data_IF_073201252347
#
_entry.id   IF_073201252347
#
_cell.length_a   1.000
_cell.length_b   1.000
_cell.length_c   1.000
_cell.angle_alpha   90.00
_cell.angle_beta   90.00
_cell.angle_gamma   90.00
#
_symmetry.space_group_name_H-M   'P 1'
#
loop_
_entity.id
_entity.type
_entity.pdbx_description
1 polymer ?
#
# COMPACT_ATOMS: atom_id res chain seq x y z
N UNK A 1 31.56 -32.07 39.85
CA UNK A 1 30.07 -30.89 39.40
C UNK A 1 29.43 -30.66 38.36
N UNK A 2 28.34 -31.33 37.82
CA UNK A 2 27.74 -31.54 36.35
C UNK A 2 26.80 -30.02 36.40
N UNK A 3 27.45 -29.20 35.67
CA UNK A 3 26.48 -27.99 35.41
C UNK A 3 25.33 -28.04 34.34
N UNK A 4 23.94 -28.07 34.86
CA UNK A 4 22.77 -28.46 34.11
C UNK A 4 22.52 -27.17 33.52
N UNK A 5 23.04 -27.14 31.96
CA UNK A 5 22.16 -26.38 31.15
C UNK A 5 20.84 -26.24 30.77
N UNK A 6 20.02 -25.52 31.80
CA UNK A 6 18.46 -25.26 30.89
C UNK A 6 18.21 -24.78 30.10
N UNK A 7 17.97 -25.45 29.11
CA UNK A 7 17.72 -25.00 27.48
C UNK A 7 16.27 -24.63 27.97
N UNK A 8 16.23 -23.09 27.72
CA UNK A 8 15.23 -21.96 27.82
C UNK A 8 14.46 -21.80 26.29
N UNK A 9 13.55 -22.95 26.49
CA UNK A 9 12.45 -23.36 25.20
C UNK A 9 11.98 -22.36 24.55
N UNK A 10 12.87 -22.15 23.81
CA UNK A 10 12.92 -20.95 22.40
C UNK A 10 11.56 -20.98 21.97
N UNK A 11 10.43 -20.33 22.11
CA UNK A 11 9.20 -20.35 21.40
C UNK A 11 9.36 -20.03 20.23
N UNK A 12 8.54 -20.84 19.12
CA UNK A 12 8.93 -21.09 17.72
C UNK A 12 7.82 -19.88 17.41
N UNK A 13 8.25 -19.15 16.08
CA UNK A 13 7.49 -18.11 16.00
C UNK A 13 6.76 -18.01 15.67
N UNK A 14 5.39 -17.30 15.19
CA UNK A 14 3.84 -18.29 15.20
C UNK A 14 4.50 -18.70 13.41
N UNK A 15 3.48 -19.68 12.90
CA UNK A 15 3.69 -20.43 11.58
C UNK A 15 2.89 -19.01 10.93
N UNK A 16 4.04 -18.93 9.65
CA UNK A 16 3.46 -17.78 8.53
C UNK A 16 4.04 -16.30 9.04
N UNK A 17 4.40 -16.22 9.72
CA UNK A 17 4.99 -14.74 10.40
C UNK A 17 5.77 -14.33 9.19
N UNK A 18 7.17 -15.30 8.79
CA UNK A 18 8.35 -15.04 7.84
C UNK A 18 7.81 -15.26 6.20
N UNK A 19 6.24 -15.66 6.46
CA UNK A 19 5.58 -15.23 5.02
C UNK A 19 5.16 -14.19 4.95
N UNK A 20 4.68 -13.84 5.82
CA UNK A 20 3.67 -12.56 6.01
C UNK A 20 4.79 -10.89 5.83
N UNK A 21 5.62 -11.15 6.25
CA UNK A 21 6.98 -10.27 6.34
C UNK A 21 7.85 -10.15 4.65
N UNK A 22 7.77 -11.54 3.79
CA UNK A 22 8.07 -11.58 2.80
C UNK A 22 6.90 -10.75 2.07
N UNK A 23 6.08 -10.94 2.16
CA UNK A 23 4.89 -10.25 1.26
C UNK A 23 4.82 -8.91 1.47
N UNK A 24 4.82 -8.48 2.85
CA UNK A 24 5.01 -7.28 3.07
C UNK A 24 6.12 -6.78 2.06
N UNK A 25 7.59 -6.97 2.36
CA UNK A 25 8.59 -6.51 1.59
C UNK A 25 8.80 -6.75 -0.11
N UNK A 26 7.60 -7.27 -0.52
CA UNK A 26 7.60 -7.89 -1.53
C UNK A 26 6.43 -6.53 -2.59
N UNK A 27 5.70 -5.93 -1.63
CA UNK A 27 4.59 -4.83 -1.94
C UNK A 27 5.51 -3.45 -1.41
N UNK A 28 6.66 -3.58 -1.70
CA UNK A 28 7.32 -2.05 -0.99
C UNK A 28 8.30 -1.47 -2.14
N UNK A 29 8.36 -2.56 -3.25
CA UNK A 29 9.07 -1.79 -4.45
C UNK A 29 8.36 -1.55 -5.40
N UNK A 30 7.31 -1.89 -5.73
CA UNK A 30 6.57 -0.84 -6.49
C UNK A 30 6.22 0.37 -6.43
N UNK A 31 5.55 0.99 -4.97
CA UNK A 31 5.20 2.02 -3.60
C UNK A 31 6.22 3.06 -3.85
N UNK A 32 7.78 3.17 -4.39
CA UNK A 32 8.27 3.73 -3.84
C UNK A 32 8.92 4.41 -5.62
N UNK A 33 8.21 4.35 -6.47
CA UNK A 33 7.70 5.58 -7.62
C UNK A 33 6.37 6.26 -7.40
N UNK A 34 5.85 6.30 -6.64
CA UNK A 34 4.36 6.86 -6.84
C UNK A 34 4.14 8.10 -5.98
N UNK A 35 4.80 8.55 -5.00
CA UNK A 35 5.24 9.96 -4.54
C UNK A 35 5.90 10.67 -5.70
N UNK A 36 6.55 10.26 -6.36
CA UNK A 36 7.11 11.10 -7.63
C UNK A 36 6.13 11.22 -8.67
N UNK A 37 5.28 10.15 -8.81
CA UNK A 37 4.05 9.76 -9.95
C UNK A 37 3.17 11.15 -9.31
N UNK A 38 2.77 11.13 -8.51
CA UNK A 38 1.99 11.83 -7.50
C UNK A 38 2.38 13.22 -7.57
N UNK A 39 3.13 14.06 -7.01
CA UNK A 39 3.81 14.78 -7.56
C UNK A 39 3.77 15.77 -9.10
N UNK A 40 4.36 14.82 -9.86
CA UNK A 40 3.99 15.13 -11.69
C UNK A 40 2.62 15.16 -11.81
N UNK A 41 2.05 14.46 -11.84
CA UNK A 41 0.02 14.50 -11.43
C UNK A 41 -0.46 15.34 -11.18
N UNK A 42 -0.11 15.91 -9.86
CA UNK A 42 -0.66 17.15 -9.22
C UNK A 42 0.08 18.52 -10.23
N UNK A 43 1.52 18.39 -9.95
CA UNK A 43 2.38 19.76 -10.29
C UNK A 43 1.44 20.30 -11.98
N UNK A 44 1.43 19.33 -12.72
CA UNK A 44 0.73 19.70 -13.95
C UNK A 44 -0.28 19.76 -13.96
N UNK A 45 -1.45 20.17 -13.21
CA UNK A 45 -2.97 20.48 -13.29
C UNK A 45 -3.08 22.08 -13.42
N UNK A 46 -4.22 22.34 -13.80
CA UNK A 46 -4.97 23.44 -14.95
C UNK A 46 -4.55 24.37 -13.59
N UNK A 47 -4.64 24.35 -12.62
CA UNK A 47 -4.37 25.60 -11.34
C UNK A 47 -2.76 25.73 -10.85
N UNK A 48 -1.88 24.91 -10.90
CA UNK A 48 -0.64 24.86 -10.35
C UNK A 48 0.15 25.23 -12.09
N UNK A 49 0.66 24.16 -12.52
CA UNK A 49 1.84 24.63 -13.98
C UNK A 49 0.76 25.17 -14.85
N UNK A 50 -0.13 24.51 -14.97
CA UNK A 50 -1.04 24.97 -16.21
C UNK A 50 -1.77 25.84 -16.14
N UNK A 51 -1.86 27.15 -15.31
CA UNK A 51 -2.03 28.09 -15.12
C UNK A 51 -0.96 29.25 -15.82
N UNK A 52 0.16 28.95 -16.29
CA UNK A 52 1.41 29.26 -16.69
C UNK A 52 0.98 29.69 -18.45
N UNK A 53 0.74 31.02 -18.54
CA UNK A 53 0.11 31.31 -20.22
C UNK A 53 1.14 30.51 -21.09
N UNK A 54 0.80 29.80 -22.11
CA UNK A 54 1.96 29.62 -22.57
C UNK A 54 2.28 28.15 -22.48
N UNK A 55 2.42 27.73 -21.46
CA UNK A 55 2.88 26.38 -20.83
C UNK A 55 1.65 25.11 -20.31
N UNK A 56 -0.04 25.70 -21.05
CA UNK A 56 -1.09 24.39 -20.93
C UNK A 56 -0.50 23.50 -21.09
N UNK A 57 -0.13 23.00 -22.28
CA UNK A 57 0.33 21.42 -22.68
C UNK A 57 1.75 21.20 -22.21
N UNK A 58 2.51 21.84 -21.68
CA UNK A 58 3.68 21.45 -20.65
C UNK A 58 3.39 21.10 -19.68
N UNK A 59 2.41 21.56 -18.62
CA UNK A 59 1.91 20.95 -17.73
C UNK A 59 0.98 19.70 -18.48
N UNK A 60 -0.02 19.70 -18.98
CA UNK A 60 -0.52 18.56 -19.45
C UNK A 60 0.72 17.35 -20.01
N UNK A 61 1.44 17.68 -20.49
CA UNK A 61 2.41 16.20 -20.58
C UNK A 61 2.93 15.95 -19.43
N UNK A 62 3.48 16.75 -18.68
CA UNK A 62 4.32 16.85 -16.80
C UNK A 62 2.54 15.57 -16.16
N UNK A 63 1.31 16.22 -15.83
CA UNK A 63 0.40 15.36 -15.78
C UNK A 63 0.25 14.12 -16.27
N UNK A 64 0.22 13.77 -17.43
CA UNK A 64 0.13 12.53 -18.19
C UNK A 64 1.38 11.59 -17.51
N UNK A 65 2.75 12.23 -17.69
CA UNK A 65 3.67 11.46 -17.20
C UNK A 65 3.70 10.74 -15.85
N UNK A 66 2.68 11.43 -14.75
CA UNK A 66 2.74 10.96 -13.68
C UNK A 66 1.47 9.96 -13.49
N UNK A 67 -0.02 10.39 -14.57
CA UNK A 67 -0.87 9.32 -14.09
C UNK A 67 -0.55 7.68 -14.93
N UNK A 68 0.35 7.66 -15.78
CA UNK A 68 0.88 6.74 -16.32
C UNK A 68 1.78 5.35 -15.65
N UNK A 69 2.03 6.07 -14.19
CA UNK A 69 2.21 5.03 -12.82
C UNK A 69 1.07 4.52 -12.19
N UNK A 70 -0.15 5.41 -12.07
CA UNK A 70 -1.11 4.68 -11.92
C UNK A 70 -1.85 3.90 -12.64
N UNK A 71 -2.19 4.16 -13.45
CA UNK A 71 -2.75 3.94 -14.60
C UNK A 71 -1.99 2.08 -14.66
N UNK A 72 -0.44 2.33 -14.56
CA UNK A 72 0.23 0.76 -14.91
C UNK A 72 0.08 0.05 -13.58
N UNK A 73 -0.60 0.44 -12.21
CA UNK A 73 -0.45 -0.04 -10.70
C UNK A 73 -0.70 -1.47 -10.47
N UNK A 74 -1.66 -1.87 -11.34
CA UNK A 74 -1.67 -3.28 -11.06
C UNK A 74 -0.72 -4.00 -11.36
N UNK A 75 0.18 -3.83 -12.35
CA UNK A 75 1.26 -4.45 -13.38
C UNK A 75 2.32 -4.38 -12.52
N UNK A 76 2.86 -3.02 -12.30
CA UNK A 76 3.77 -2.57 -11.10
C UNK A 76 3.87 -3.76 -10.09
N UNK A 77 2.28 -3.91 -9.04
CA UNK A 77 2.25 -5.01 -7.94
C UNK A 77 2.65 -6.35 -8.45
N UNK A 78 1.93 -6.86 -10.03
CA UNK A 78 2.17 -8.05 -10.17
C UNK A 78 3.92 -8.36 -10.31
N UNK A 79 4.73 -6.93 -10.72
CA UNK A 79 6.08 -7.39 -10.80
C UNK A 79 6.53 -7.21 -9.45
N UNK A 80 6.24 -6.41 -8.54
CA UNK A 80 6.88 -6.73 -7.14
C UNK A 80 6.95 -7.20 -6.08
N UNK A 81 5.59 -8.16 -6.64
CA UNK A 81 4.94 -9.15 -5.61
C UNK A 81 5.89 -10.43 -6.22
N UNK A 82 6.07 -10.48 -7.41
CA UNK A 82 6.66 -11.62 -8.20
C UNK A 82 8.27 -11.95 -7.46
N UNK A 83 8.61 -10.64 -7.86
CA UNK A 83 10.19 -10.55 -7.30
C UNK A 83 10.43 -10.31 -6.13
N UNK A 84 9.65 -9.76 -5.05
CA UNK A 84 10.04 -9.98 -3.83
C UNK A 84 9.27 -11.48 -3.15
N UNK A 85 7.94 -11.98 -3.20
CA UNK A 85 7.95 -13.36 -2.69
C UNK A 85 8.63 -14.54 -3.27
N UNK A 86 9.44 -14.42 -4.08
CA UNK A 86 10.28 -15.53 -4.35
C UNK A 86 11.47 -15.58 -3.82
N UNK A 87 12.00 -17.12 -3.54
CA UNK A 87 13.14 -17.31 -2.83
C UNK A 87 14.21 -16.76 -3.29
N UNK A 88 14.76 -16.69 -4.53
CA UNK A 88 15.28 -16.47 -6.02
C UNK A 88 14.13 -15.60 -6.92
N UNK A 89 14.83 -14.52 -7.44
CA UNK A 89 14.06 -14.11 -8.55
C UNK A 89 15.26 -14.01 -9.97
N UNK A 90 14.95 -13.47 -11.24
CA UNK A 90 15.57 -13.13 -12.39
C UNK A 90 14.78 -12.42 -13.24
N UNK A 91 15.25 -11.89 -14.62
CA UNK A 91 14.28 -11.14 -15.04
C UNK A 91 13.20 -11.84 -15.42
N UNK A 92 13.33 -13.55 -15.77
CA UNK A 92 12.31 -14.21 -16.15
C UNK A 92 11.38 -14.56 -15.08
N UNK A 93 11.43 -14.33 -13.51
CA UNK A 93 10.86 -13.65 -13.14
C UNK A 93 9.73 -12.81 -13.02
N UNK A 94 10.01 -11.49 -13.57
CA UNK A 94 9.25 -10.33 -13.87
C UNK A 94 8.29 -10.04 -14.91
N UNK A 95 9.36 -10.46 -16.05
CA UNK A 95 8.57 -11.02 -17.17
C UNK A 95 7.44 -11.92 -17.23
N UNK A 96 7.61 -13.26 -16.71
CA UNK A 96 6.72 -13.68 -16.26
C UNK A 96 5.09 -13.31 -15.50
N UNK A 97 5.50 -12.28 -14.65
CA UNK A 97 4.43 -11.47 -13.92
C UNK A 97 3.55 -10.46 -15.19
N UNK A 98 4.53 -9.95 -15.70
CA UNK A 98 4.75 -9.14 -16.27
C UNK A 98 3.05 -9.81 -17.95
N UNK A 99 3.57 -10.55 -18.32
CA UNK A 99 2.98 -11.79 -19.33
C UNK A 99 1.55 -12.21 -18.97
N UNK A 100 1.72 -12.73 -17.43
CA UNK A 100 0.42 -13.10 -16.95
C UNK A 100 -0.73 -12.24 -16.23
N UNK A 101 -0.22 -11.03 -16.34
CA UNK A 101 -0.92 -9.58 -15.88
C UNK A 101 -1.46 -9.58 -17.03
N UNK A 102 -1.02 -9.09 -17.91
CA UNK A 102 -1.66 -8.63 -19.31
C UNK A 102 -3.07 -9.88 -19.82
N UNK A 103 -2.18 -11.33 -19.68
CA UNK A 103 -3.51 -12.12 -20.01
C UNK A 103 -4.71 -11.78 -19.10
N UNK A 104 -4.15 -12.46 -17.33
CA UNK A 104 -5.08 -12.07 -16.45
C UNK A 104 -6.11 -11.08 -16.91
N UNK A 105 -5.73 -9.74 -16.93
CA UNK A 105 -6.97 -8.61 -17.49
C UNK A 105 -7.50 -8.52 -18.49
N UNK A 106 -7.13 -8.83 -19.84
CA UNK A 106 -7.53 -9.12 -21.22
C UNK A 106 -8.32 -10.26 -21.22
N UNK A 107 -8.66 -11.35 -20.26
CA UNK A 107 -9.71 -12.36 -20.07
C UNK A 107 -10.66 -11.72 -19.08
N UNK A 108 -10.30 -10.99 -17.92
CA UNK A 108 -11.33 -10.30 -17.33
C UNK A 108 -12.45 -9.06 -18.18
N UNK A 109 -11.56 -8.53 -19.13
CA UNK A 109 -11.93 -7.44 -20.49
C UNK A 109 -13.57 -8.08 -21.04
N UNK A 110 -12.35 -9.32 -21.75
CA UNK A 110 -12.97 -10.43 -22.67
C UNK A 110 -14.74 -11.37 -21.93
N UNK A 111 -14.64 -11.08 -20.85
CA UNK A 111 -15.33 -12.21 -19.64
C UNK A 111 -16.29 -11.13 -19.40
N UNK A 112 -15.92 -9.49 -19.41
CA UNK A 112 -17.11 -8.73 -18.68
C UNK A 112 -18.58 -9.23 -19.48
N UNK A 113 -18.75 -8.71 -20.50
CA UNK A 113 -19.93 -8.76 -21.22
C UNK A 113 -20.91 -9.87 -21.03
N UNK A 114 -20.07 -11.05 -20.83
CA UNK A 114 -20.91 -12.37 -20.05
C UNK A 114 -20.70 -12.20 -18.99
N UNK A 115 -20.40 -11.78 -17.90
CA UNK A 115 -20.61 -11.53 -16.03
C UNK A 115 -21.20 -10.21 -15.56
N UNK A 116 -21.17 -9.06 -16.41
CA UNK A 116 -21.53 -8.03 -15.90
C UNK A 116 -22.70 -7.19 -16.88
N UNK A 117 -22.87 -8.43 -18.06
CA UNK A 117 -24.00 -7.66 -19.36
C UNK A 117 -23.00 -6.59 -19.94
N UNK A 118 -24.23 -6.53 -20.81
CA UNK A 118 -23.58 -5.53 -22.01
C UNK A 118 -23.88 -3.82 -21.27
N UNK A 119 -23.24 -2.69 -22.58
CA UNK A 119 -23.77 -1.27 -21.25
C UNK A 119 -25.00 -1.11 -22.05
N UNK A 120 -25.64 -0.19 -21.67
CA UNK A 120 -26.70 0.50 -21.98
C UNK A 120 -26.25 1.65 -22.98
N UNK A 121 -26.96 1.51 -24.43
CA UNK A 121 -26.80 2.46 -25.66
C UNK A 121 -26.34 3.56 -25.21
N UNK A 122 -25.12 3.71 -26.06
CA UNK A 122 -24.17 5.00 -25.80
C UNK A 122 -23.22 4.87 -24.55
N UNK A 123 -23.63 3.30 -23.76
CA UNK A 123 -22.53 2.99 -22.27
C UNK A 123 -21.10 2.69 -23.03
N UNK A 124 -20.43 3.18 -21.84
CA UNK A 124 -18.93 2.28 -21.81
C UNK A 124 -19.47 0.61 -21.07
N UNK A 125 -18.67 -0.15 -21.66
CA UNK A 125 -18.88 -1.98 -20.98
C UNK A 125 -18.10 -1.43 -19.67
N UNK A 126 -18.84 -1.67 -17.84
CA UNK A 126 -18.12 -2.19 -16.64
C UNK A 126 -17.06 -2.95 -17.23
N UNK A 127 -15.80 -3.11 -16.69
CA UNK A 127 -15.16 -4.29 -17.40
C UNK A 127 -14.57 -5.04 -15.44
N UNK A 128 -14.68 -6.19 -15.54
CA UNK A 128 -14.12 -7.25 -14.60
C UNK A 128 -12.71 -6.42 -14.01
N UNK A 129 -12.61 -6.11 -13.06
CA UNK A 129 -11.35 -5.28 -12.49
C UNK A 129 -10.81 -5.76 -11.29
N UNK A 130 -10.22 -6.43 -10.90
CA UNK A 130 -9.33 -6.71 -9.53
C UNK A 130 -8.71 -5.93 -9.11
N UNK A 131 -8.00 -4.45 -10.06
CA UNK A 131 -7.01 -3.64 -9.48
C UNK A 131 -5.88 -4.38 -8.78
N UNK A 132 -5.11 -4.09 -8.10
CA UNK A 132 -4.26 -4.31 -7.26
C UNK A 132 -3.90 -5.58 -6.82
N UNK A 133 -5.13 -6.28 -6.83
CA UNK A 133 -5.85 -7.82 -5.95
C UNK A 133 -4.82 -8.47 -7.49
N UNK A 134 -5.58 -7.98 -8.59
CA UNK A 134 -5.13 -9.38 -10.08
C UNK A 134 -3.69 -8.88 -9.90
N UNK A 135 -2.88 -7.78 -9.91
CA UNK A 135 -1.56 -7.71 -9.03
C UNK A 135 -1.07 -8.93 -8.49
N UNK A 136 -1.28 -8.41 -7.43
CA UNK A 136 -1.02 -9.48 -6.28
C UNK A 136 -1.08 -10.71 -6.55
N UNK A 137 -2.50 -11.47 -6.88
CA UNK A 137 -2.44 -12.99 -7.23
C UNK A 137 -1.34 -13.75 -8.10
N UNK A 138 -1.26 -12.43 -9.52
CA UNK A 138 -0.55 -13.01 -10.43
C UNK A 138 0.79 -12.91 -10.06
N UNK A 139 1.26 -12.10 -9.24
CA UNK A 139 2.62 -11.90 -8.89
C UNK A 139 3.25 -13.49 -7.86
N UNK A 140 2.05 -13.42 -6.98
CA UNK A 140 2.22 -15.02 -6.23
C UNK A 140 2.44 -16.13 -7.21
N UNK A 141 1.66 -16.03 -8.05
CA UNK A 141 1.32 -17.14 -8.98
C UNK A 141 3.03 -17.36 -10.10
N UNK A 142 3.22 -16.25 -10.65
CA UNK A 142 4.52 -16.21 -11.00
C UNK A 142 5.67 -16.66 -10.21
N UNK A 143 5.62 -16.14 -9.15
CA UNK A 143 6.75 -16.29 -8.36
C UNK A 143 7.14 -18.12 -7.54
N UNK A 144 5.24 -18.25 -7.47
CA UNK A 144 5.22 -19.94 -7.28
C UNK A 144 5.67 -21.14 -8.64
N UNK A 145 5.39 -20.66 -9.77
CA UNK A 145 5.45 -21.18 -11.08
C UNK A 145 7.19 -20.86 -11.04
N UNK A 146 7.61 -19.88 -11.36
CA UNK A 146 9.34 -19.60 -11.30
C UNK A 146 9.65 -20.73 -10.81
N UNK A 147 9.29 -21.03 -9.30
CA UNK A 147 10.21 -21.99 -8.79
C UNK A 147 9.68 -23.29 -8.62
N UNK A 148 8.82 -23.36 -9.23
CA UNK A 148 8.48 -24.70 -9.66
C UNK A 148 8.91 -25.37 -11.22
N UNK A 149 9.02 -23.87 -11.78
CA UNK A 149 9.36 -24.99 -13.37
C UNK A 149 10.66 -23.71 -13.77
N UNK A 150 11.66 -23.25 -13.31
CA UNK A 150 12.58 -22.54 -14.06
C UNK A 150 13.50 -23.66 -14.37
N UNK A 151 13.40 -24.66 -13.94
CA UNK A 151 14.64 -25.63 -14.77
C UNK A 151 14.29 -27.25 -15.19
N UNK A 152 13.12 -26.71 -15.97
CA UNK A 152 11.86 -27.42 -16.37
C UNK A 152 12.66 -28.12 -17.82
N UNK A 153 12.89 -29.42 -17.57
CA UNK A 153 13.28 -30.01 -19.16
C UNK A 153 12.04 -30.63 -20.01
N UNK A 154 12.04 -30.52 -21.14
CA UNK A 154 10.62 -30.87 -22.32
C UNK A 154 11.57 -31.69 -23.53
N UNK A 155 11.02 -32.39 -24.12
CA UNK A 155 11.54 -32.99 -25.09
C UNK A 155 11.96 -32.17 -26.36
N UNK A 156 13.14 -32.94 -27.18
CA UNK A 156 13.92 -32.46 -27.77
C UNK A 156 12.65 -31.21 -28.75
N UNK A 157 11.70 -31.18 -29.69
CA UNK A 157 11.00 -30.76 -30.21
C UNK A 157 10.77 -29.21 -29.69
N UNK A 158 10.77 -29.65 -28.28
CA UNK A 158 9.78 -28.38 -27.45
C UNK A 158 11.31 -27.68 -26.52
N UNK A 159 12.70 -28.49 -26.58
CA UNK A 159 13.57 -28.07 -26.02
C UNK A 159 13.81 -26.57 -25.91
N UNK A 160 13.66 -25.59 -26.86
CA UNK A 160 13.93 -24.58 -26.95
C UNK A 160 13.00 -23.40 -26.13
N UNK A 161 11.55 -24.12 -25.67
CA UNK A 161 11.00 -23.56 -24.72
C UNK A 161 11.08 -23.86 -23.23
N UNK A 162 12.48 -24.66 -22.69
CA UNK A 162 12.95 -25.23 -21.88
C UNK A 162 13.01 -24.26 -20.96
N UNK A 163 13.54 -24.80 -19.37
CA UNK A 163 13.56 -24.09 -18.19
C UNK A 163 13.20 -22.76 -18.07
N UNK A 164 13.73 -21.68 -17.60
CA UNK A 164 13.18 -20.17 -17.89
C UNK A 164 12.24 -19.51 -18.79
N UNK A 165 12.74 -20.29 -19.91
CA UNK A 165 11.57 -19.94 -21.39
C UNK A 165 9.95 -20.50 -20.89
N UNK A 166 10.10 -21.45 -19.90
CA UNK A 166 8.70 -21.95 -20.00
C UNK A 166 8.16 -21.04 -18.59
N UNK A 167 8.84 -20.36 -18.14
CA UNK A 167 7.77 -19.47 -16.76
C UNK A 167 6.55 -18.85 -17.46
N UNK A 168 6.70 -17.51 -18.33
CA UNK A 168 5.93 -17.06 -18.35
C UNK A 168 4.67 -17.41 -19.50
N UNK A 169 5.09 -18.91 -19.84
CA UNK A 169 3.80 -19.76 -20.54
C UNK A 169 3.35 -20.03 -20.02
N UNK A 170 4.11 -20.75 -19.44
CA UNK A 170 2.59 -21.65 -17.70
C UNK A 170 2.26 -20.78 -17.03
N UNK A 171 2.36 -19.52 -16.89
CA UNK A 171 1.77 -18.05 -16.41
C UNK A 171 0.92 -17.76 -17.27
N UNK A 172 1.20 -17.57 -18.45
CA UNK A 172 0.23 -17.08 -19.16
C UNK A 172 -0.99 -18.15 -18.73
N UNK A 173 -0.91 -19.34 -19.00
CA UNK A 173 -2.25 -20.38 -19.02
C UNK A 173 -2.85 -20.75 -18.03
N UNK A 174 -2.07 -20.08 -16.87
CA UNK A 174 -2.60 -20.04 -15.49
C UNK A 174 -3.40 -19.18 -15.40
N UNK A 175 -2.91 -18.03 -15.80
CA UNK A 175 -3.33 -16.63 -15.80
C UNK A 175 -5.13 -16.61 -16.38
N UNK A 176 -4.86 -17.26 -17.29
CA UNK A 176 -6.32 -17.38 -18.06
C UNK A 176 -7.11 -18.42 -17.35
N UNK A 177 -6.78 -19.52 -16.73
CA UNK A 177 -7.63 -20.30 -15.84
C UNK A 177 -8.15 -19.50 -15.01
N UNK A 178 -7.16 -18.48 -14.09
CA UNK A 178 -7.63 -17.55 -12.78
C UNK A 178 -8.42 -16.91 -13.22
N UNK A 179 -8.26 -16.01 -14.43
CA UNK A 179 -8.84 -15.10 -14.90
C UNK A 179 -10.23 -15.47 -15.33
N UNK A 180 -11.04 -16.48 -16.23
CA UNK A 180 -11.60 -17.29 -15.78
C UNK A 180 -12.78 -17.82 -15.47
N UNK A 181 -12.13 -18.36 -14.09
CA UNK A 181 -12.93 -18.78 -12.98
C UNK A 181 -13.09 -17.29 -12.03
N UNK A 182 -12.29 -16.63 -11.73
CA UNK A 182 -12.84 -15.05 -11.31
C UNK A 182 -13.52 -14.10 -11.52
N UNK A 183 -13.77 -13.88 -13.19
CA UNK A 183 -14.54 -13.49 -13.43
C UNK A 183 -16.14 -13.62 -13.25
N UNK A 184 -16.07 -15.22 -13.07
CA UNK A 184 -17.75 -16.04 -12.27
C UNK A 184 -17.76 -14.85 -11.22
N UNK A 185 -16.56 -14.83 -10.10
CA UNK A 185 -16.60 -14.08 -8.79
C UNK A 185 -16.75 -13.27 -8.89
N UNK A 186 -16.66 -12.30 -9.89
CA UNK A 186 -15.99 -10.98 -9.60
C UNK A 186 -17.71 -9.91 -9.56
N UNK A 187 -18.77 -10.71 -10.00
CA UNK A 187 -20.38 -9.92 -9.76
C UNK A 187 -20.65 -9.49 -8.19
N UNK A 188 -20.13 -10.81 -7.98
CA UNK A 188 -20.87 -11.16 -6.10
C UNK A 188 -19.58 -10.13 -5.48
N UNK A 189 -18.16 -9.98 -6.14
CA UNK A 189 -17.57 -9.18 -5.22
C UNK A 189 -17.79 -7.92 -5.36
N UNK A 190 -18.32 -7.10 -6.76
CA UNK A 190 -18.25 -6.14 -6.81
C UNK A 190 -19.68 -5.33 -6.36
N UNK A 191 -20.82 -6.32 -6.14
CA UNK A 191 -21.77 -6.08 -4.94
C UNK A 191 -21.58 -5.78 -3.61
N UNK A 192 -20.95 -7.16 -3.20
CA UNK A 192 -20.31 -6.40 -1.66
C UNK A 192 -19.63 -5.17 -1.60
N UNK A 193 -18.62 -5.14 -2.42
CA UNK A 193 -17.57 -4.12 -2.50
C UNK A 193 -18.62 -2.70 -2.40
N UNK A 194 -19.39 -2.50 -3.41
CA UNK A 194 -20.23 -1.31 -3.51
C UNK A 194 -21.09 -1.48 -2.52
N UNK A 195 -21.67 -2.37 -1.78
CA UNK A 195 -22.67 -2.38 -1.06
C UNK A 195 -22.09 -1.95 0.63
N UNK A 196 -20.69 -1.92 0.90
CA UNK A 196 -19.94 -1.58 2.20
C UNK A 196 -19.56 -0.18 1.83
N UNK A 197 -19.32 0.61 0.35
CA UNK A 197 -18.90 1.97 0.01
C UNK A 197 -20.23 2.83 0.52
N UNK A 198 -21.25 2.08 -0.48
CA UNK A 198 -22.44 3.10 -0.32
C UNK A 198 -22.75 3.25 1.79
N UNK A 199 -22.54 1.70 2.30
CA UNK A 199 -22.66 2.01 3.60
C UNK A 199 -21.85 3.02 4.32
N UNK A 200 -20.20 3.17 4.06
CA UNK A 200 -19.89 4.34 4.59
C UNK A 200 -19.66 5.18 4.21
N UNK A 201 -20.46 5.49 2.96
CA UNK A 201 -20.93 7.10 2.44
C UNK A 201 -21.69 7.33 2.87
N UNK A 202 -22.60 6.87 3.30
CA UNK A 202 -24.22 6.95 4.45
C UNK A 202 -24.36 7.89 5.08
N UNK A 203 -23.03 7.64 5.96
CA UNK A 203 -22.18 9.28 6.91
C UNK A 203 -21.11 9.50 7.17
N UNK A 204 -20.38 10.30 6.75
CA UNK A 204 -19.16 10.81 6.78
C UNK A 204 -18.36 10.88 7.78
N UNK A 205 -19.17 11.00 8.82
CA UNK A 205 -18.26 10.74 10.23
C UNK A 205 -18.06 9.39 10.57
N UNK A 206 -19.24 8.63 10.82
CA UNK A 206 -19.01 7.33 11.05
C UNK A 206 -18.28 6.16 9.98
N UNK A 207 -18.84 6.33 8.66
CA UNK A 207 -17.92 6.17 7.33
C UNK A 207 -16.32 5.95 7.68
N UNK A 208 -16.19 7.24 7.79
CA UNK A 208 -14.64 8.00 8.15
C UNK A 208 -13.92 7.01 9.02
N UNK A 209 -14.70 6.75 10.27
CA UNK A 209 -14.27 5.80 11.13
C UNK A 209 -13.87 4.54 10.36
N UNK A 210 -14.85 4.17 10.13
CA UNK A 210 -14.85 2.41 9.69
C UNK A 210 -13.62 2.10 8.83
N UNK A 211 -14.01 3.54 7.60
CA UNK A 211 -12.76 3.36 6.19
C UNK A 211 -11.35 3.66 7.13
N UNK A 212 -11.56 4.32 7.14
CA UNK A 212 -10.01 4.52 8.33
C UNK A 212 -9.42 3.64 9.08
N UNK A 213 -9.81 2.85 9.67
CA UNK A 213 -9.52 1.81 10.87
C UNK A 213 -9.80 0.18 9.79
N UNK A 214 -10.64 0.46 8.61
CA UNK A 214 -10.56 -1.13 7.66
C UNK A 214 -9.05 -1.08 6.79
N UNK A 215 -8.90 0.52 6.11
CA UNK A 215 -7.69 0.76 5.70
C UNK A 215 -6.45 0.53 6.31
N UNK A 216 -6.10 0.70 7.76
CA UNK A 216 -4.92 0.35 8.13
C UNK A 216 -4.96 -1.60 8.38
N UNK A 217 -6.31 -1.61 8.71
CA UNK A 217 -6.14 -3.19 8.75
C UNK A 217 -5.93 -4.73 8.53
N UNK A 218 -6.05 -3.69 6.62
CA UNK A 218 -6.03 -4.52 5.59
C UNK A 218 -4.57 -3.72 4.57
N UNK A 219 -3.93 -3.52 5.52
CA UNK A 219 -2.11 -2.87 4.79
C UNK A 219 -1.32 -4.48 5.04
N UNK A 220 -1.23 -5.05 6.18
CA UNK A 220 -0.44 -6.76 6.03
C UNK A 220 -0.80 -7.40 5.16
N UNK A 221 -1.92 -7.53 4.38
CA UNK A 221 -2.52 -8.46 3.09
C UNK A 221 -2.72 -7.64 2.00
N UNK A 222 -2.38 -6.16 1.84
CA UNK A 222 -2.75 -5.62 0.45
C UNK A 222 -4.03 -4.93 0.06
N UNK A 223 -4.52 -5.61 0.88
CA UNK A 223 -6.07 -5.62 0.75
C UNK A 223 -6.83 -4.31 0.67
N UNK A 224 -6.00 -3.23 1.32
CA UNK A 224 -6.23 -2.29 1.71
C UNK A 224 -6.47 -1.21 0.15
N UNK A 225 -5.69 -1.48 -0.82
CA UNK A 225 -5.70 -0.90 -2.24
C UNK A 225 -6.63 -0.86 -3.20
N UNK A 226 -8.02 -2.24 -2.50
CA UNK A 226 -9.59 -2.65 -3.01
C UNK A 226 -10.30 -1.58 -2.37
N UNK A 227 -10.10 -0.82 -1.02
CA UNK A 227 -11.07 0.08 -0.24
C UNK A 227 -10.52 1.13 -0.46
N UNK A 228 -9.76 1.83 -0.95
CA UNK A 228 -8.57 2.52 -1.57
C UNK A 228 -9.42 2.98 -3.21
N UNK A 229 -9.19 2.10 -3.68
CA UNK A 229 -9.83 1.68 -5.30
C UNK A 229 -10.78 2.59 -5.53
N UNK A 230 -12.02 1.50 -4.59
CA UNK A 230 -13.63 2.38 -4.55
C UNK A 230 -13.37 3.17 -4.04
N UNK A 231 -13.32 3.83 -3.18
CA UNK A 231 -13.86 4.99 -2.34
C UNK A 231 -12.82 6.35 -3.46
N UNK A 232 -11.76 6.06 -3.59
CA UNK A 232 -11.37 7.05 -4.03
C UNK A 232 -11.43 7.71 -5.62
N UNK A 233 -11.69 6.35 -6.61
CA UNK A 233 -11.89 6.41 -7.98
C UNK A 233 -13.56 5.97 -8.22
N UNK A 234 -14.25 5.28 -7.49
CA UNK A 234 -15.23 4.85 -7.96
C UNK A 234 -16.51 5.45 -7.58
N UNK A 235 -16.72 5.71 -6.32
CA UNK A 235 -18.21 6.53 -5.65
C UNK A 235 -18.26 7.84 -5.30
N UNK A 236 -19.65 7.59 -5.69
CA UNK A 236 -20.18 9.41 -6.17
C UNK A 236 -19.75 9.31 -7.20
N UNK A 237 -21.07 10.95 -7.98
CA UNK A 237 -20.18 11.81 -9.21
C UNK A 237 -20.27 13.04 -8.53
N UNK A 238 -19.83 13.92 -9.60
CA UNK A 238 -19.74 14.88 -9.35
C UNK A 238 -19.04 15.24 -10.58
N UNK A 239 -20.02 15.78 -11.73
CA UNK A 239 -20.11 16.28 -13.12
C UNK A 239 -19.77 15.25 -13.81
N UNK A 240 -19.43 14.07 -13.71
CA UNK A 240 -18.30 13.50 -14.35
C UNK A 240 -17.35 12.72 -13.75
N UNK A 241 -17.07 13.46 -12.99
CA UNK A 241 -15.81 13.14 -11.54
C UNK A 241 -16.06 12.27 -10.59
N UNK A 242 -15.46 10.52 -10.52
CA UNK A 242 -15.81 9.72 -10.11
C UNK A 242 -14.84 9.01 -8.85
N UNK A 243 -15.86 8.74 -7.57
CA UNK A 243 -14.65 8.59 -6.64
C UNK A 243 -13.79 10.10 -5.57
N UNK A 244 -13.49 9.89 -4.20
CA UNK A 244 -13.56 10.87 -3.72
C UNK A 244 -12.18 11.81 -4.16
N UNK A 245 -11.20 11.09 -4.56
CA UNK A 245 -9.40 12.15 -5.60
C UNK A 245 -10.49 12.83 -6.94
N UNK A 246 -11.22 12.34 -7.65
CA UNK A 246 -11.19 13.10 -8.80
C UNK A 246 -12.70 13.92 -8.50
N UNK A 247 -13.41 13.77 -7.30
CA UNK A 247 -14.52 15.04 -6.75
C UNK A 247 -13.91 16.17 -6.16
N UNK A 248 -12.96 16.01 -5.54
CA UNK A 248 -12.29 16.90 -4.69
C UNK A 248 -11.39 17.91 -5.72
N UNK A 249 -10.59 17.64 -6.83
CA UNK A 249 -9.79 17.87 -7.58
C UNK A 249 -11.16 18.71 -8.57
N UNK A 250 -12.14 18.30 -8.74
CA UNK A 250 -13.43 18.79 -9.74
C UNK A 250 -13.83 19.80 -8.83
N UNK A 251 -13.79 20.09 -7.41
CA UNK A 251 -14.39 20.69 -6.48
C UNK A 251 -15.43 20.53 -5.95
N UNK A 252 -15.76 19.46 -5.95
CA UNK A 252 -16.73 18.89 -5.11
C UNK A 252 -16.69 18.83 -3.69
N UNK A 253 -17.21 19.46 -2.44
CA UNK A 253 -17.70 19.49 -1.02
C UNK A 253 -17.91 19.57 -1.06
N UNK A 254 -18.97 18.05 -1.37
CA UNK A 254 -18.88 17.32 -0.36
C UNK A 254 -18.14 15.49 -0.97
N UNK A 255 -16.53 15.68 -1.29
CA UNK A 255 -15.77 15.05 -1.48
C UNK A 255 -14.59 15.56 -0.19
N UNK A 256 -13.48 14.30 -0.60
CA UNK A 256 -12.05 14.70 0.45
C UNK A 256 -12.34 13.74 2.15
N UNK A 257 -13.80 13.18 2.36
CA UNK A 257 -13.54 12.55 3.52
C UNK A 257 -13.50 11.05 3.25
N UNK A 258 -12.73 10.70 2.68
CA UNK A 258 -12.26 9.27 2.67
C UNK A 258 -10.60 9.64 2.62
N UNK A 259 -10.37 10.67 2.79
CA UNK A 259 -9.07 11.05 2.73
C UNK A 259 -8.25 12.29 3.63
N UNK A 260 -8.79 13.19 3.59
CA UNK A 260 -8.86 14.62 4.58
C UNK A 260 -7.58 13.56 6.06
N UNK A 261 -8.66 12.87 6.81
CA UNK A 261 -8.38 12.17 8.34
C UNK A 261 -6.61 11.73 8.27
N UNK A 262 -5.92 11.32 6.67
CA UNK A 262 -4.83 10.47 7.41
C UNK A 262 -3.51 11.70 7.34
N UNK A 263 -4.20 13.10 6.80
CA UNK A 263 -3.21 14.09 6.73
C UNK A 263 -1.94 14.51 8.69
N UNK A 264 -3.31 14.33 9.53
CA UNK A 264 -2.75 14.11 11.30
C UNK A 264 -2.53 13.44 11.59
N UNK A 265 -2.43 12.28 10.72
CA UNK A 265 -1.92 10.73 11.21
C UNK A 265 -0.58 10.87 10.46
N UNK A 266 -0.08 11.23 9.22
CA UNK A 266 0.77 10.90 8.44
C UNK A 266 1.58 12.00 8.89
N UNK A 267 1.59 13.65 8.66
CA UNK A 267 2.28 14.49 8.94
C UNK A 267 3.00 14.97 10.30
N UNK A 268 2.04 13.92 11.50
CA UNK A 268 2.10 14.29 12.71
C UNK A 268 2.36 13.14 13.74
N UNK A 269 1.17 12.28 13.87
CA UNK A 269 0.86 11.33 14.80
C UNK A 269 1.90 9.90 14.76
N UNK A 270 2.18 9.65 12.99
CA UNK A 270 3.45 8.54 13.39
C UNK A 270 5.02 9.16 13.61
N UNK A 271 5.10 10.09 13.29
CA UNK A 271 6.78 10.54 13.39
C UNK A 271 6.27 10.42 14.93
N UNK A 272 5.76 11.13 15.80
CA UNK A 272 5.56 11.11 17.15
C UNK A 272 5.74 9.70 17.87
N UNK A 273 5.29 8.74 17.32
CA UNK A 273 4.75 7.05 17.64
C UNK A 273 6.12 6.65 17.08
N UNK A 274 7.37 7.20 15.94
CA UNK A 274 8.05 7.29 15.72
C UNK A 274 9.48 7.14 16.40
N UNK A 275 9.70 8.64 17.18
CA UNK A 275 10.00 9.17 18.07
C UNK A 275 9.80 8.35 19.63
N UNK A 276 8.91 7.74 19.74
CA UNK A 276 8.09 7.19 20.96
C UNK A 276 8.94 5.40 21.37
N UNK A 277 9.15 4.82 19.75
CA UNK A 277 10.20 3.51 19.70
C UNK A 277 11.24 3.83 19.77
N UNK A 278 11.85 4.66 19.19
CA UNK A 278 12.91 5.62 19.71
C UNK A 278 13.45 5.46 20.78
N UNK A 279 12.72 6.32 21.69
CA UNK A 279 13.31 6.67 22.70
C UNK A 279 12.80 5.41 24.03
N UNK A 280 12.30 4.43 23.44
CA UNK A 280 11.97 3.08 24.05
C UNK A 280 12.85 2.17 23.78
N UNK A 281 14.04 2.01 22.83
CA UNK A 281 14.88 1.14 22.50
C UNK A 281 16.18 1.20 23.84
N UNK A 282 17.11 0.26 23.75
CA UNK A 282 17.82 -0.12 24.38
C UNK A 282 18.95 0.92 24.02
N UNK A 283 19.93 1.01 25.34
CA UNK A 283 20.99 2.39 24.99
C UNK A 283 21.86 1.74 23.70
N UNK A 284 22.35 0.40 23.41
CA UNK A 284 23.02 0.00 22.51
C UNK A 284 22.61 0.09 21.07
N UNK A 285 21.13 -0.08 21.10
CA UNK A 285 20.44 0.06 19.94
C UNK A 285 20.06 1.55 19.20
N UNK A 286 19.57 2.58 20.05
CA UNK A 286 18.79 3.53 19.96
C UNK A 286 20.09 4.69 18.79
N UNK A 287 20.93 4.11 18.38
CA UNK A 287 21.61 4.87 17.09
C UNK A 287 20.83 4.41 15.41
N UNK A 288 20.56 2.99 15.68
CA UNK A 288 20.33 2.25 14.93
C UNK A 288 18.86 2.41 14.28
N UNK A 289 18.01 2.45 15.91
CA UNK A 289 16.92 2.37 15.71
C UNK A 289 15.94 4.11 15.31
N UNK A 290 17.16 4.81 15.75
CA UNK A 290 17.12 6.46 15.54
C UNK A 290 17.15 6.84 14.01
N UNK A 291 18.12 5.97 13.38
CA UNK A 291 18.46 6.15 11.77
C UNK A 291 16.60 5.41 11.55
N UNK A 292 16.39 4.51 11.49
CA UNK A 292 15.51 3.66 10.75
C UNK A 292 13.76 4.24 11.21
N UNK A 293 13.95 4.94 12.45
CA UNK A 293 12.76 5.73 12.55
C UNK A 293 12.39 7.02 12.37
N UNK A 294 13.64 8.05 12.46
CA UNK A 294 13.54 8.92 11.69
C UNK A 294 13.60 8.93 10.26
N UNK A 295 14.08 7.95 9.61
CA UNK A 295 14.00 7.97 8.14
C UNK A 295 12.12 7.63 7.70
N UNK A 296 11.94 6.75 8.81
CA UNK A 296 10.34 6.47 8.47
C UNK A 296 9.55 7.67 8.73
N UNK A 297 9.96 7.85 9.47
CA UNK A 297 8.85 9.37 10.07
C UNK A 297 9.05 10.81 8.55
N UNK A 298 10.38 10.61 8.61
CA UNK A 298 10.57 11.76 7.14
C UNK A 298 9.43 11.59 6.36
N UNK A 299 9.50 10.06 5.75
CA UNK A 299 8.68 9.40 4.64
C UNK A 299 7.52 9.67 4.90
N UNK A 300 7.19 9.29 6.08
CA UNK A 300 5.54 9.39 5.71
C UNK A 300 4.86 11.11 6.01
N UNK A 301 6.01 11.36 6.80
CA UNK A 301 5.38 13.10 6.94
C UNK A 301 5.54 14.02 5.70
N UNK A 302 6.30 13.49 4.68
CA UNK A 302 6.68 14.45 3.47
C UNK A 302 6.01 13.68 2.55
N UNK A 303 5.61 12.32 2.42
CA UNK A 303 5.04 12.17 1.23
C UNK A 303 4.03 10.79 1.53
N UNK A 304 3.54 11.04 3.23
CA UNK A 304 2.48 9.99 3.39
C UNK A 304 2.86 8.41 3.12
N UNK A 305 3.67 8.33 2.69
CA UNK A 305 4.46 6.82 2.67
C UNK A 305 4.31 6.17 3.73
N UNK A 306 3.30 5.27 4.61
CA UNK A 306 3.69 4.69 5.98
C UNK A 306 4.16 3.59 6.09
N UNK A 307 4.39 2.91 5.34
CA UNK A 307 5.01 0.91 5.02
C UNK A 307 5.93 0.76 5.88
N UNK A 308 7.24 1.94 5.37
CA UNK A 308 8.53 1.77 6.05
C UNK A 308 8.01 1.80 7.18
N UNK A 309 7.51 2.52 7.76
CA UNK A 309 7.47 2.71 9.43
C UNK A 309 6.70 1.97 10.13
N UNK A 310 5.76 1.13 9.69
CA UNK A 310 3.94 0.61 9.76
C UNK A 310 5.10 -1.06 9.75
N UNK A 311 5.66 -1.61 8.57
CA UNK A 311 6.50 -2.79 9.06
C UNK A 311 7.44 -2.42 9.82
N UNK A 312 8.06 -1.95 10.96
CA UNK A 312 9.00 -1.68 11.36
C UNK A 312 7.93 -2.37 13.29
N UNK A 313 6.81 -2.26 13.09
CA UNK A 313 6.10 -2.61 14.51
C UNK A 313 5.17 -3.56 14.22
N UNK A 314 4.25 -3.43 13.57
CA UNK A 314 2.86 -4.07 13.21
C UNK A 314 2.90 -5.68 13.24
N UNK A 315 4.63 -6.44 13.11
CA UNK A 315 4.71 -7.66 13.34
C UNK A 315 5.68 -8.04 14.29
N UNK A 316 6.11 -6.74 15.25
CA UNK A 316 6.70 -7.27 16.05
C UNK A 316 5.61 -7.14 17.79
N UNK A 317 5.18 -5.48 17.62
CA UNK A 317 4.44 -4.98 18.29
C UNK A 317 2.55 -5.12 17.85
N UNK A 318 1.78 -5.35 17.40
CA UNK A 318 0.45 -5.41 17.46
C UNK A 318 0.02 -4.82 17.36
N UNK A 319 -0.27 -4.97 18.73
CA UNK A 319 -1.20 -4.37 19.53
C UNK A 319 -1.21 -2.76 19.43
N UNK A 320 0.07 -1.96 19.51
CA UNK A 320 0.53 -0.64 18.31
C UNK A 320 -0.03 -0.21 16.97
N UNK A 321 0.13 -1.04 16.60
CA UNK A 321 -0.63 -1.67 15.17
C UNK A 321 -2.48 -1.18 14.83
N UNK A 322 -2.77 -2.79 16.02
CA UNK A 322 -4.34 -2.00 16.35
C UNK A 322 -5.30 -0.48 16.70
N UNK A 323 -3.78 -0.10 17.92
CA UNK A 323 -4.04 1.18 18.33
C UNK A 323 -3.74 2.05 17.21
N UNK A 324 -2.36 2.23 16.34
CA UNK A 324 -2.82 3.32 15.08
C UNK A 324 -4.08 3.07 13.84
N UNK A 325 -4.28 1.79 13.85
CA UNK A 325 -5.89 1.59 13.18
C UNK A 325 -7.34 2.55 13.56
N UNK A 326 -7.40 2.40 14.95
CA UNK A 326 -8.60 2.93 15.66
C UNK A 326 -7.99 4.36 15.90
N UNK A 327 -7.28 4.91 15.76
CA UNK A 327 -6.53 6.26 16.02
C UNK A 327 -6.73 6.93 14.34
N UNK A 328 -6.19 6.01 13.51
CA UNK A 328 -6.45 6.56 11.86
C UNK A 328 -8.00 6.74 11.67
N UNK A 329 -8.65 5.65 12.19
CA UNK A 329 -10.71 5.63 11.82
C UNK A 329 -10.95 7.32 12.74
N UNK A 330 -10.49 7.18 14.11
CA UNK A 330 -10.88 8.77 15.05
C UNK A 330 -10.53 9.71 14.36
N UNK A 331 -9.17 9.68 13.36
CA UNK A 331 -8.89 10.92 13.24
C UNK A 331 -9.61 11.56 11.49
N UNK A 332 -9.89 10.48 10.59
CA UNK A 332 -11.34 10.89 10.03
C UNK A 332 -12.55 10.77 10.32
N UNK A 333 -12.77 10.52 11.44
CA UNK A 333 -13.83 10.95 11.80
C UNK A 333 -14.07 12.32 12.64
N UNK A 334 -13.38 12.86 13.24
CA UNK A 334 -13.21 14.44 13.30
C UNK A 334 -12.94 15.21 12.61
N UNK A 335 -11.83 14.93 11.49
CA UNK A 335 -11.89 16.11 10.19
C UNK A 335 -13.23 15.85 9.80
N UNK A 336 -13.70 14.77 9.54
CA UNK A 336 -15.40 15.21 8.99
C UNK A 336 -16.90 15.39 9.95
N UNK A 337 -16.49 15.40 10.94
CA UNK A 337 -17.37 15.84 11.74
C UNK A 337 -17.10 17.83 12.55
N UNK A 338 -15.99 17.67 11.73
CA UNK A 338 -15.59 19.34 11.83
C UNK A 338 -15.81 20.33 10.43
N UNK A 339 -15.82 19.14 9.19
CA UNK A 339 -16.35 19.58 8.09
C UNK A 339 -14.84 20.20 7.19
N UNK A 340 -13.99 19.80 7.85
CA UNK A 340 -12.06 19.84 7.37
C UNK A 340 -12.17 19.12 6.01
N UNK A 341 -11.66 19.72 4.96
CA UNK A 341 -11.71 18.91 3.46
C UNK A 341 -9.99 18.79 3.47
N UNK A 342 -9.64 18.45 2.57
CA UNK A 342 -8.27 18.57 2.12
C UNK A 342 -7.90 17.07 1.26
N UNK A 343 -7.30 16.88 0.17
CA UNK A 343 -7.05 16.07 -0.75
C UNK A 343 -5.50 15.68 -1.08
N UNK A 344 -5.63 14.94 -2.02
CA UNK A 344 -4.27 14.01 -2.25
C UNK A 344 -4.25 13.38 -3.41
N UNK A 345 -3.02 13.49 -4.41
CA UNK A 345 -3.14 12.10 -5.97
C UNK A 345 -2.27 11.27 -5.41
N UNK A 346 -1.83 11.02 -3.99
CA UNK A 346 -1.46 9.28 -3.60
C UNK A 346 -1.34 9.13 -2.00
N UNK A 347 -1.23 10.23 -1.34
CA UNK A 347 -1.07 9.46 0.06
C UNK A 347 -1.08 11.08 0.48
N UNK A 348 -1.49 11.10 2.19
CA UNK A 348 -1.87 12.40 2.83
C UNK A 348 -0.10 13.10 3.74
N UNK A 349 0.77 13.35 2.69
CA UNK A 349 1.84 13.98 3.13
C UNK A 349 2.06 15.27 2.70
N UNK A 350 2.54 16.08 3.68
CA UNK A 350 3.01 17.44 3.78
C UNK A 350 3.22 18.06 2.20
N UNK A 351 3.81 17.38 1.19
CA UNK A 351 3.35 17.53 -0.18
C UNK A 351 2.22 17.85 -1.04
N UNK A 352 1.23 16.83 -0.21
CA UNK A 352 -0.12 16.76 -0.95
C UNK A 352 -0.75 18.27 -0.44
N UNK A 353 -0.84 18.36 0.77
CA UNK A 353 -1.25 19.28 2.03
C UNK A 353 -0.72 20.81 1.42
N UNK A 354 0.56 20.87 0.89
CA UNK A 354 1.00 21.77 0.35
C UNK A 354 0.39 22.44 -1.17
N UNK A 355 0.25 21.26 -1.64
CA UNK A 355 0.12 21.70 -3.18
C UNK A 355 -1.24 21.82 -3.38
N UNK A 356 -2.20 21.23 -2.08
CA UNK A 356 -3.90 21.03 -2.43
C UNK A 356 -4.50 22.58 -1.11
N UNK A 357 -3.56 23.04 -0.59
CA UNK A 357 -4.03 24.09 0.13
C UNK A 357 -5.10 25.41 -0.12
N UNK A 358 -4.93 25.54 -1.80
CA UNK A 358 -6.07 26.67 -2.34
C UNK A 358 -6.81 25.51 -2.80
N UNK A 359 -7.48 24.43 -2.50
CA UNK A 359 -9.07 23.97 -2.64
C UNK A 359 -9.39 23.51 -1.82
N UNK A 360 -8.39 23.01 -0.42
CA UNK A 360 -9.28 22.51 0.82
C UNK A 360 -10.05 23.14 1.68
N UNK A 361 -10.40 22.89 2.83
CA UNK A 361 -11.71 23.91 3.10
C UNK A 361 -11.30 23.37 4.56
N UNK A 362 -10.76 24.38 5.34
CA UNK A 362 -10.24 24.93 6.89
C UNK A 362 -8.72 23.70 6.80
N UNK A 363 -7.57 23.82 5.60
CA UNK A 363 -6.40 22.92 6.01
C UNK A 363 -6.20 23.64 7.63
N UNK A 364 -5.61 25.22 7.71
CA UNK A 364 -4.99 25.19 9.33
C UNK A 364 -5.53 24.37 10.24
N UNK A 365 -6.90 23.70 10.31
CA UNK A 365 -6.90 22.79 11.45
C UNK A 365 -6.56 21.80 11.46
N UNK A 366 -5.83 20.98 10.23
CA UNK A 366 -5.74 19.97 10.48
C UNK A 366 -3.76 19.72 10.94
N UNK A 367 -3.36 20.90 11.37
CA UNK A 367 -2.42 21.60 12.03
C UNK A 367 -1.99 21.08 13.85
N UNK A 368 -3.34 22.21 14.41
CA UNK A 368 -3.55 21.52 15.53
C UNK A 368 -4.07 20.32 16.04
N UNK A 369 -4.72 19.70 15.41
CA UNK A 369 -5.43 18.37 15.32
C UNK A 369 -4.06 17.35 15.24
N UNK A 370 -3.46 17.38 14.40
CA UNK A 370 -2.18 16.41 13.76
C UNK A 370 -1.34 16.74 15.37
N UNK A 371 -1.07 17.47 15.92
CA UNK A 371 -0.17 18.03 17.01
C UNK A 371 -1.23 17.29 18.22
N UNK A 372 -1.95 17.39 18.21
CA UNK A 372 -2.83 16.40 19.33
C UNK A 372 -2.48 15.32 19.43
N UNK A 373 -2.58 14.50 18.27
CA UNK A 373 -2.53 13.63 17.81
C UNK A 373 -1.23 12.83 17.66
N UNK A 374 -0.13 13.91 17.35
CA UNK A 374 1.35 13.56 17.75
C UNK A 374 1.42 13.37 19.35
N UNK A 375 0.89 14.13 20.15
CA UNK A 375 1.12 14.01 21.89
C UNK A 375 -0.05 12.70 22.09
N UNK A 376 -0.89 12.42 21.81
CA UNK A 376 -1.90 11.05 21.87
C UNK A 376 -0.63 9.52 21.33
N UNK A 377 -0.16 9.81 20.27
CA UNK A 377 0.83 8.93 19.87
C UNK A 377 1.56 8.58 21.01
N UNK A 378 2.24 9.73 21.13
CA UNK A 378 4.19 9.63 21.52
C UNK A 378 3.74 9.07 23.27
N UNK A 379 2.36 9.87 23.91
CA UNK A 379 2.38 8.98 25.07
C UNK A 379 1.36 7.69 25.18
N UNK A 380 0.73 7.36 24.34
CA UNK A 380 -0.04 6.17 24.57
C UNK A 380 0.93 5.23 24.26
N UNK A 381 1.95 4.89 22.74
CA UNK A 381 2.46 4.36 22.27
C UNK A 381 4.62 3.62 23.42
N UNK A 382 4.72 4.85 24.39
CA UNK A 382 5.31 5.06 25.42
C UNK A 382 5.01 3.86 26.68
N UNK A 383 3.30 4.40 26.52
CA UNK A 383 2.62 3.79 27.72
C UNK A 383 2.84 2.33 27.66
N UNK A 384 2.19 1.82 26.60
CA UNK A 384 1.52 0.60 26.14
C UNK A 384 3.13 -0.53 25.47
N UNK A 385 4.44 -0.04 25.50
CA UNK A 385 5.54 -0.41 24.98
C UNK A 385 6.19 -1.11 26.37
N UNK A 386 5.57 0.30 27.47
CA UNK A 386 6.20 -0.04 28.86
C UNK A 386 5.05 -1.59 29.72
N UNK A 387 3.98 -0.97 29.74
CA UNK A 387 3.09 -1.52 29.94
C UNK A 387 2.94 -3.37 30.20
N UNK A 388 3.78 -3.51 28.48
CA UNK A 388 3.61 -4.37 28.20
C UNK A 388 4.39 -5.55 27.19
N UNK A 389 5.31 -4.71 27.77
CA UNK A 389 6.97 -4.94 27.47
C UNK A 389 6.94 -5.43 25.67
N UNK A 390 6.30 -4.52 25.09
CA UNK A 390 6.44 -4.97 23.56
C UNK A 390 7.79 -5.42 23.21
N UNK A 391 8.20 -6.28 22.19
CA UNK A 391 9.65 -6.07 21.98
C UNK A 391 9.91 -5.49 20.26
N UNK A 392 9.25 -3.77 20.67
CA UNK A 392 9.92 -3.02 19.00
C UNK A 392 10.96 -2.80 18.90
N UNK A 393 11.18 -2.59 17.63
CA UNK A 393 12.70 -2.19 17.23
C UNK A 393 13.44 -1.44 18.18
N UNK A 394 15.32 -2.49 18.41
CA UNK A 394 15.76 -2.24 19.73
C UNK A 394 15.35 -2.65 20.72
N UNK A 395 14.36 -3.45 21.15
CA UNK A 395 13.71 -4.07 22.72
C UNK A 395 14.34 -5.36 22.15
N UNK A 396 14.14 -6.13 21.61
CA UNK A 396 14.34 -7.45 21.11
C UNK A 396 15.70 -8.01 22.02
N UNK A 397 15.18 -9.39 21.63
CA UNK A 397 16.78 -10.37 22.30
C UNK A 397 17.25 -10.46 20.96
N UNK A 398 17.11 -10.39 19.89
CA UNK A 398 17.54 -9.96 18.35
C UNK A 398 18.24 -8.56 18.41
N UNK A 399 19.44 -8.58 17.88
CA UNK A 399 19.67 -6.80 18.08
C UNK A 399 19.28 -6.29 16.69
N UNK A 400 18.36 -5.11 15.93
CA UNK A 400 18.65 -4.88 14.81
C UNK A 400 20.02 -4.81 13.83
N UNK A 401 20.14 -5.15 12.97
CA UNK A 401 21.48 -5.50 12.04
C UNK A 401 22.06 -3.86 11.26
N UNK A 402 23.11 -3.30 11.70
CA UNK A 402 23.60 -2.42 11.14
C UNK A 402 23.85 -2.67 9.47
N UNK A 403 22.81 -2.35 9.23
CA UNK A 403 22.95 -2.10 7.77
C UNK A 403 24.11 -1.49 6.89
N UNK A 404 25.18 -0.67 7.48
CA UNK A 404 26.26 -0.17 7.14
C UNK A 404 27.80 -0.96 7.66
N UNK A 405 27.34 -2.21 8.05
CA UNK A 405 28.69 -3.07 8.39
C UNK A 405 28.27 -4.17 7.15
N UNK A 406 29.52 -4.68 6.48
CA UNK A 406 29.40 -5.52 5.46
C UNK A 406 29.19 -6.54 5.96
N UNK A 407 29.01 -7.98 5.81
CA UNK A 407 28.87 -9.38 6.52
C UNK A 407 30.56 -9.68 6.07
N UNK A 408 31.53 -9.13 7.41
CA UNK A 408 32.57 -10.10 7.43
C UNK A 408 32.62 -11.59 7.96
N UNK A 409 32.47 -12.13 6.44
CA UNK A 409 32.23 -13.82 6.72
C UNK A 409 33.08 -14.44 7.60
N UNK A 410 32.60 -15.06 8.61
CA UNK A 410 33.24 -15.57 9.34
C UNK A 410 33.75 -17.01 8.45
N UNK A 411 35.01 -16.76 8.06
CA UNK A 411 35.98 -18.06 7.59
C UNK A 411 36.44 -18.31 8.29
N UNK A 412 36.16 -18.93 9.23
CA UNK A 412 36.64 -19.94 10.37
C UNK A 412 36.65 -21.51 9.65
N UNK A 413 38.44 -21.83 9.57
CA UNK A 413 38.62 -23.06 9.01
C UNK A 413 38.25 -23.91 9.81
N UNK A 414 37.74 -25.06 9.49
CA UNK A 414 38.72 -26.02 9.50
C UNK A 414 37.79 -27.01 8.16
#
# INVERSE_FOLDING_TARGET
MSSITVDAGTKRPFPGLAQLQRVGRSLMLPIAALPAAGLLLRLGQPDLLGRIPGFETGAAVIASAGGALFDALPLLFAVGVAIGFAKKSDGSTALAAVVGYLVFSKVGEAMSPLVLGLPAEGGKQVLVNYSVLGGILIGITSALLWQRFHRISLPSYLAFFGGRRFVPIVTAGTALVLGVLLAFVYPAFATGLSGFGEFVSSNNIWGGFLYGTTNRLLIPVGLHHILNSVMWFVIGDFNGAHGDIARFFAGDPTAGSFMTGFFPIMMFALPAGALAIWQEAKPSQKKIVGGIMLSGALTAMLTGVTEPLEFSFMFVAFPLYLIHAVLTGSSLALVNALGIRDGFTFSAGTFDYVLNFGLAEKPLLLIPIGLAYAGIYYFLFRFVIRKWNLKTPGRGEDEVPDATVPDSASSTTV
#
